data_IF_514160134379
#
_entry.id   IF_514160134379
#
_cell.length_a   1.000
_cell.length_b   1.000
_cell.length_c   1.000
_cell.angle_alpha   90.00
_cell.angle_beta   90.00
_cell.angle_gamma   90.00
#
_symmetry.space_group_name_H-M   'P 1'
#
loop_
_entity.id
_entity.type
_entity.pdbx_description
1 polymer ?
#
# COMPACT_ATOMS: atom_id res chain seq x y z
N UNK A 1 10.75 -3.40 -31.19
CA UNK A 1 11.44 -3.94 -29.91
C UNK A 1 10.80 -4.04 -28.71
N UNK A 2 10.01 -4.87 -28.17
CA UNK A 2 9.39 -4.88 -26.72
C UNK A 2 10.57 -4.64 -25.36
N UNK A 3 10.25 -3.52 -24.62
CA UNK A 3 10.98 -3.64 -24.08
C UNK A 3 10.16 -3.72 -22.51
N UNK A 4 10.27 -5.20 -21.92
CA UNK A 4 10.20 -6.01 -20.39
C UNK A 4 10.24 -5.17 -19.75
N UNK A 5 9.22 -4.07 -19.14
CA UNK A 5 9.20 -3.42 -18.01
C UNK A 5 8.77 -4.68 -17.07
N UNK A 6 9.52 -4.86 -16.49
CA UNK A 6 8.94 -5.68 -14.60
C UNK A 6 8.84 -4.10 -13.68
N UNK A 7 7.34 -4.85 -13.37
CA UNK A 7 6.87 -3.79 -12.20
C UNK A 7 8.02 -4.27 -11.27
N UNK A 8 8.42 -3.17 -10.46
CA UNK A 8 8.78 -2.77 -9.00
C UNK A 8 8.50 -3.28 -8.05
N UNK A 9 6.47 -3.61 -7.71
CA UNK A 9 6.32 -4.10 -6.93
C UNK A 9 4.85 -5.11 -7.57
N UNK A 10 5.16 -5.97 -6.65
CA UNK A 10 3.58 -7.27 -6.80
C UNK A 10 2.15 -6.39 -6.53
N UNK A 11 2.45 -5.56 -5.78
CA UNK A 11 0.92 -4.82 -4.98
C UNK A 11 1.31 -3.73 -4.78
N UNK A 12 0.05 -2.26 -4.99
CA UNK A 12 0.30 -1.50 -5.11
C UNK A 12 -1.25 -0.79 -4.19
N UNK A 13 -1.41 -0.61 -3.16
CA UNK A 13 -2.21 -0.50 -2.59
C UNK A 13 -2.68 0.77 -2.35
N UNK A 14 -3.50 1.81 -1.86
CA UNK A 14 -4.26 3.18 -1.85
C UNK A 14 -4.96 3.04 -0.51
N UNK A 15 -4.59 3.97 0.00
CA UNK A 15 -5.43 4.58 1.38
C UNK A 15 -4.38 3.65 2.66
N UNK A 16 -3.86 4.23 3.51
CA UNK A 16 -3.38 3.87 4.97
C UNK A 16 -4.02 3.59 6.16
N UNK A 17 -5.34 3.61 5.90
CA UNK A 17 -6.54 3.34 6.97
C UNK A 17 -6.19 1.64 7.21
N UNK A 18 -7.06 1.39 8.59
CA UNK A 18 -6.88 -0.12 8.70
C UNK A 18 -6.95 -0.64 7.88
N UNK A 19 -8.01 -0.87 6.60
CA UNK A 19 -7.99 -1.93 5.38
C UNK A 19 -5.98 -1.92 5.27
N UNK A 20 -5.81 -0.72 4.76
CA UNK A 20 -4.39 -0.78 3.82
C UNK A 20 -3.44 -1.28 4.94
N UNK A 21 -3.61 -0.80 6.07
CA UNK A 21 -2.71 -1.28 7.04
C UNK A 21 -2.22 -2.94 7.03
N UNK A 22 -3.82 -3.82 7.37
CA UNK A 22 -4.06 -5.08 7.46
C UNK A 22 -3.54 -5.95 6.25
N UNK A 23 -3.83 -4.66 5.15
CA UNK A 23 -3.80 -5.47 4.07
C UNK A 23 -1.62 -5.74 3.55
N UNK A 24 -1.66 -4.50 3.92
CA UNK A 24 0.00 -4.76 3.69
C UNK A 24 0.92 -5.60 4.38
N UNK A 25 0.15 -5.72 5.73
CA UNK A 25 0.70 -6.79 6.81
C UNK A 25 0.79 -8.02 6.37
N UNK A 26 -0.31 -8.48 5.77
CA UNK A 26 -0.89 -9.97 5.20
C UNK A 26 0.28 -10.38 4.42
N UNK A 27 0.18 -9.24 3.00
CA UNK A 27 0.93 -9.32 1.87
C UNK A 27 2.21 -9.41 1.87
N UNK A 28 2.93 -8.52 3.09
CA UNK A 28 4.23 -8.87 3.34
C UNK A 28 4.57 -10.19 4.15
N UNK A 29 3.97 -10.84 4.91
CA UNK A 29 3.76 -12.29 5.82
C UNK A 29 3.36 -13.42 4.65
N UNK A 30 3.11 -12.98 3.13
CA UNK A 30 2.52 -13.76 2.56
C UNK A 30 3.95 -13.94 1.45
N UNK A 31 4.92 -12.96 1.54
CA UNK A 31 5.79 -12.67 0.52
C UNK A 31 6.26 -12.01 -0.69
N UNK A 32 4.80 -10.96 -0.70
CA UNK A 32 4.61 -10.20 -2.11
C UNK A 32 5.70 -8.58 -1.63
N UNK A 33 6.09 -8.35 -2.33
CA UNK A 33 6.61 -6.61 -2.47
C UNK A 33 5.45 -5.94 -2.35
N UNK A 34 4.77 -5.38 -1.38
CA UNK A 34 3.72 -4.05 -1.29
C UNK A 34 4.64 -2.80 -1.13
N UNK A 35 3.79 -1.83 -2.06
CA UNK A 35 3.98 -0.53 -1.56
C UNK A 35 2.56 0.39 -1.31
N UNK A 36 2.19 1.46 -0.53
CA UNK A 36 1.06 1.70 0.14
C UNK A 36 0.90 2.86 0.05
N UNK A 37 0.00 3.77 -0.74
CA UNK A 37 0.28 5.25 -0.79
C UNK A 37 -1.41 5.54 -0.08
N UNK A 38 -1.01 6.90 0.91
CA UNK A 38 -2.37 7.74 0.87
C UNK A 38 -1.72 8.94 0.75
N UNK A 39 -3.11 10.00 0.66
CA UNK A 39 -2.91 11.13 0.76
C UNK A 39 -2.57 11.78 2.04
N UNK A 40 -2.86 11.70 3.24
CA UNK A 40 -2.41 11.93 4.00
C UNK A 40 -1.19 11.87 4.46
N UNK A 41 -0.84 12.58 5.39
CA UNK A 41 0.91 12.96 6.05
C UNK A 41 0.99 11.69 6.84
N UNK A 42 0.41 11.05 7.52
CA UNK A 42 0.07 9.51 8.58
C UNK A 42 -1.00 8.34 8.21
N UNK A 43 -0.79 7.39 9.71
CA UNK A 43 -1.34 6.60 9.00
C UNK A 43 -2.87 6.94 9.57
N UNK A 44 -3.70 6.04 9.40
CA UNK A 44 -5.08 6.15 10.06
C UNK A 44 -6.23 6.29 9.47
N UNK A 45 -5.93 6.45 8.22
CA UNK A 45 -7.12 6.63 7.00
C UNK A 45 -8.47 7.87 7.35
N UNK A 46 -9.50 7.24 8.04
CA UNK A 46 -10.71 8.19 8.65
C UNK A 46 -10.41 9.25 10.05
N UNK A 47 -9.42 8.71 10.44
CA UNK A 47 -8.82 8.97 11.90
C UNK A 47 -7.61 10.21 11.94
N UNK A 48 -7.30 9.97 10.55
CA UNK A 48 -6.00 10.42 10.37
C UNK A 48 -6.46 12.09 9.86
N UNK A 49 -8.06 12.27 8.89
CA UNK A 49 -8.79 13.22 8.56
C UNK A 49 -9.96 14.19 9.81
N UNK A 50 -9.99 13.05 10.41
CA UNK A 50 -11.37 13.41 11.10
C UNK A 50 -10.83 13.81 12.55
N UNK A 51 -10.38 15.17 13.12
CA UNK A 51 -9.95 15.75 14.41
C UNK A 51 -11.68 16.52 14.85
#
# INVERSE_FOLDING_TARGET
>A
MSSNHSADYDVIAVGAGFAGISLSYHLREAGFNVKVFDRASDVGGTWAWNK
#
